data_IF_700922404958
#
_entry.id   IF_700922404958
#
_cell.length_a   1.000
_cell.length_b   1.000
_cell.length_c   1.000
_cell.angle_alpha   90.00
_cell.angle_beta   90.00
_cell.angle_gamma   90.00
#
_symmetry.space_group_name_H-M   'P 1'
#
loop_
_entity.id
_entity.type
_entity.pdbx_description
1 polymer ?
#
# COMPACT_ATOMS: atom_id res chain seq x y z
N UNK A 1 -0.15 -40.55 -14.44
CA UNK A 1 -1.26 -39.67 -13.80
C UNK A 1 -0.66 -38.06 -13.80
N UNK A 2 -0.90 -36.98 -14.67
CA UNK A 2 -0.60 -36.08 -14.83
C UNK A 2 -1.20 -35.24 -13.56
N UNK A 3 -0.75 -34.75 -12.81
CA UNK A 3 -1.37 -34.02 -11.95
C UNK A 3 -1.29 -32.42 -12.47
N UNK A 4 -2.23 -32.01 -13.24
CA UNK A 4 -2.51 -30.40 -13.27
C UNK A 4 -3.02 -30.12 -11.78
N UNK A 5 -1.89 -29.15 -11.73
CA UNK A 5 -1.69 -28.04 -10.49
C UNK A 5 -2.70 -26.95 -11.12
N UNK A 6 -3.94 -26.94 -10.46
CA UNK A 6 -5.00 -25.54 -11.26
C UNK A 6 -4.27 -24.92 -10.43
N UNK A 7 -3.10 -23.92 -11.20
CA UNK A 7 -2.69 -22.55 -10.73
C UNK A 7 -3.67 -21.51 -10.85
N UNK A 8 -5.10 -21.49 -11.57
CA UNK A 8 -5.59 -20.22 -11.62
C UNK A 8 -6.34 -19.53 -9.76
N UNK A 9 -6.42 -20.57 -8.52
CA UNK A 9 -6.59 -20.31 -7.47
C UNK A 9 -5.31 -18.82 -6.87
N UNK A 10 -4.32 -19.54 -7.11
CA UNK A 10 -3.45 -18.97 -6.09
C UNK A 10 -2.71 -18.06 -6.50
N UNK A 11 -2.78 -17.81 -8.14
CA UNK A 11 -2.38 -16.35 -8.69
C UNK A 11 -3.51 -15.19 -8.02
N UNK A 12 -4.35 -15.22 -8.07
CA UNK A 12 -5.45 -13.88 -7.62
C UNK A 12 -5.31 -14.01 -5.89
N UNK A 13 -5.37 -14.64 -4.96
CA UNK A 13 -4.87 -14.86 -3.76
C UNK A 13 -3.59 -14.01 -3.01
N UNK A 14 -2.76 -14.49 -4.26
CA UNK A 14 -1.15 -13.30 -3.96
C UNK A 14 -1.26 -12.45 -4.42
N UNK A 15 -1.57 -11.83 -5.30
CA UNK A 15 -1.63 -10.32 -6.18
C UNK A 15 -2.49 -9.66 -4.89
N UNK A 16 -2.20 -9.46 -3.33
CA UNK A 16 -3.04 -8.69 -3.14
C UNK A 16 -3.18 -7.41 -2.63
N UNK A 17 -3.73 -7.23 -4.12
CA UNK A 17 -3.69 -5.53 -4.22
C UNK A 17 -5.64 -5.73 -4.65
N UNK A 18 -6.27 -6.33 -5.23
CA UNK A 18 -7.29 -6.59 -5.59
C UNK A 18 -8.16 -6.21 -4.43
N UNK A 19 -8.50 -6.78 -2.70
CA UNK A 19 -9.25 -6.83 -2.25
C UNK A 19 -8.49 -5.61 -1.33
N UNK A 20 -7.38 -5.20 -1.49
CA UNK A 20 -7.14 -3.63 -0.24
C UNK A 20 -7.51 -2.53 -1.47
N UNK A 21 -7.68 -2.62 -2.79
CA UNK A 21 -8.86 -1.21 -3.51
C UNK A 21 -9.78 -1.30 -3.18
N UNK A 22 -10.68 -2.60 -2.96
CA UNK A 22 -11.92 -2.62 -3.37
C UNK A 22 -12.46 -2.07 -1.61
N UNK A 23 -11.19 -2.40 -0.55
CA UNK A 23 -11.41 -1.97 0.82
C UNK A 23 -11.29 -0.87 1.38
N UNK A 24 -10.86 -0.21 0.32
CA UNK A 24 -10.10 1.60 0.03
C UNK A 24 -9.11 1.40 1.28
N UNK A 25 -8.00 0.56 1.35
CA UNK A 25 -7.06 -0.30 2.05
C UNK A 25 -5.83 0.09 1.36
N UNK A 26 -5.00 1.03 2.13
CA UNK A 26 -3.19 0.89 1.63
C UNK A 26 -2.65 0.18 0.74
N UNK A 27 -2.62 0.34 -0.71
CA UNK A 27 -1.90 -0.48 -1.02
C UNK A 27 -0.52 -1.13 -1.43
N UNK A 28 -0.34 -0.18 -0.90
CA UNK A 28 1.84 -0.11 -0.12
C UNK A 28 1.99 0.09 0.79
N UNK A 29 2.92 -0.99 1.04
CA UNK A 29 3.82 -0.96 2.56
C UNK A 29 4.81 0.73 2.69
N UNK A 30 3.84 2.16 2.13
CA UNK A 30 5.04 2.76 2.05
C UNK A 30 5.88 3.25 3.19
N UNK A 31 4.57 3.22 4.25
CA UNK A 31 4.70 3.24 5.42
C UNK A 31 6.19 2.90 6.43
N UNK A 32 5.53 1.50 6.07
CA UNK A 32 6.99 0.20 6.60
C UNK A 32 8.05 0.52 5.72
N UNK A 33 8.21 0.74 4.77
CA UNK A 33 9.12 0.98 3.88
C UNK A 33 10.45 2.37 3.96
N UNK A 34 9.30 3.58 4.48
CA UNK A 34 9.97 4.77 5.01
C UNK A 34 10.30 4.65 6.54
N UNK A 35 9.58 3.92 7.30
CA UNK A 35 9.82 3.50 8.88
C UNK A 35 11.38 2.65 8.31
N UNK A 36 11.73 1.96 7.62
CA UNK A 36 12.89 0.79 7.50
C UNK A 36 13.88 2.06 7.21
N UNK A 37 13.92 3.09 5.95
CA UNK A 37 14.68 3.94 5.26
C UNK A 37 15.02 4.39 7.09
N UNK A 38 14.24 5.34 7.46
CA UNK A 38 14.59 5.85 8.34
C UNK A 38 15.46 4.72 9.68
N UNK A 39 15.41 3.67 9.99
CA UNK A 39 16.29 2.80 10.78
C UNK A 39 17.36 2.66 10.71
N UNK A 40 17.62 2.32 9.10
CA UNK A 40 18.47 1.48 8.36
C UNK A 40 19.62 2.21 8.55
N UNK A 41 19.87 3.52 8.68
CA UNK A 41 21.40 4.34 8.54
C UNK A 41 22.05 4.14 9.55
N UNK A 42 20.93 4.00 11.15
CA UNK A 42 21.14 3.74 12.46
C UNK A 42 21.63 2.50 12.86
N UNK A 43 20.44 1.25 12.22
CA UNK A 43 21.15 -0.36 12.36
C UNK A 43 22.83 -0.33 11.77
N UNK A 44 23.24 0.32 10.55
CA UNK A 44 24.51 0.01 10.23
C UNK A 44 25.60 0.48 10.84
N UNK A 45 25.49 1.46 11.94
CA UNK A 45 26.44 2.52 12.52
C UNK A 45 26.62 1.77 14.16
N UNK A 46 25.48 1.60 14.52
CA UNK A 46 25.31 1.13 16.03
C UNK A 46 24.17 1.24 16.78
N UNK A 47 23.30 0.14 16.35
CA UNK A 47 21.87 -0.06 16.52
C UNK A 47 22.13 -0.42 18.01
N UNK A 48 21.96 0.35 19.37
CA UNK A 48 22.02 -0.27 20.34
C UNK A 48 19.90 -0.33 20.92
N UNK A 49 20.08 -1.17 21.78
CA UNK A 49 18.56 -1.73 22.50
C UNK A 49 17.87 -0.33 22.54
N UNK A 50 18.98 0.62 23.45
CA UNK A 50 18.19 1.83 23.89
C UNK A 50 17.71 2.82 22.57
N UNK A 51 18.91 2.63 21.69
CA UNK A 51 18.63 3.50 20.29
C UNK A 51 17.27 2.81 19.42
N UNK A 52 16.79 1.98 19.64
CA UNK A 52 15.69 1.26 19.06
C UNK A 52 14.61 1.76 19.67
N UNK A 53 14.38 1.72 21.34
CA UNK A 53 13.28 2.33 22.08
C UNK A 53 13.05 3.63 22.10
N UNK A 54 13.99 4.27 21.86
CA UNK A 54 13.83 5.95 21.54
C UNK A 54 13.19 6.27 20.08
N UNK A 55 13.55 5.25 19.09
CA UNK A 55 13.04 5.27 17.71
C UNK A 55 11.98 4.92 17.61
N UNK A 56 11.22 3.86 19.07
CA UNK A 56 9.72 3.57 18.95
C UNK A 56 9.07 4.59 19.60
N UNK A 57 9.58 5.34 20.59
CA UNK A 57 8.52 6.32 21.44
C UNK A 57 8.43 7.79 20.44
N UNK A 58 9.43 7.96 19.51
CA UNK A 58 9.15 8.96 18.77
C UNK A 58 7.91 8.84 17.59
N UNK A 59 8.32 7.06 17.21
CA UNK A 59 6.83 6.84 16.29
C UNK A 59 5.36 7.29 17.07
N UNK A 60 5.40 6.82 18.47
CA UNK A 60 4.49 6.95 19.40
C UNK A 60 3.88 8.01 19.50
N UNK A 61 4.83 9.05 19.56
CA UNK A 61 4.66 10.17 19.93
C UNK A 61 4.14 11.27 18.90
N UNK A 62 4.56 10.54 17.36
CA UNK A 62 3.97 11.26 16.06
C UNK A 62 2.67 10.67 15.55
N UNK A 63 2.31 8.91 16.10
CA UNK A 63 1.22 8.56 16.05
C UNK A 63 -0.12 9.12 17.15
N UNK A 64 0.23 9.42 18.12
CA UNK A 64 -0.84 10.33 19.14
C UNK A 64 -0.56 11.33 18.73
N UNK A 65 0.10 12.17 18.20
CA UNK A 65 0.31 13.81 17.53
C UNK A 65 -1.01 13.61 16.76
N UNK A 66 -1.08 12.73 15.42
CA UNK A 66 -1.76 12.42 14.64
C UNK A 66 -3.25 12.01 15.03
N UNK A 67 -3.37 11.16 15.87
CA UNK A 67 -4.49 10.74 16.45
C UNK A 67 -5.25 12.29 17.25
N UNK A 68 -4.65 12.77 18.10
CA UNK A 68 -5.37 14.24 18.15
C UNK A 68 -5.47 15.19 17.58
N UNK A 69 -5.23 15.05 16.24
CA UNK A 69 -5.55 16.07 15.02
C UNK A 69 -6.94 15.31 14.55
N UNK A 70 -6.67 13.74 14.20
CA UNK A 70 -8.55 13.25 14.12
C UNK A 70 -9.19 13.25 14.99
N UNK A 71 -8.90 13.53 16.32
CA UNK A 71 -9.92 13.62 16.84
C UNK A 71 -10.60 14.79 17.48
N UNK A 72 -9.87 15.94 16.78
CA UNK A 72 -10.26 17.00 16.67
C UNK A 72 -10.94 17.64 14.90
N UNK A 73 -11.08 16.94 13.97
CA UNK A 73 -11.92 16.72 12.79
C UNK A 73 -10.94 17.57 11.67
N UNK A 74 -9.61 17.22 12.31
CA UNK A 74 -8.51 17.82 11.60
C UNK A 74 -8.24 16.48 10.32
N UNK A 75 -7.36 17.16 9.18
CA UNK A 75 -7.03 16.06 8.21
C UNK A 75 -5.77 16.45 7.88
N UNK A 76 -4.81 14.70 8.90
CA UNK A 76 -3.35 14.60 9.00
C UNK A 76 -2.26 15.25 7.24
N UNK A 77 -2.95 14.32 5.97
CA UNK A 77 -2.25 14.96 4.87
C UNK A 77 -3.02 14.57 3.72
N UNK A 78 -3.23 15.90 2.86
CA UNK A 78 -4.20 16.26 2.14
C UNK A 78 -2.88 15.35 0.77
N UNK A 79 -3.73 14.06 0.47
CA UNK A 79 -2.98 13.13 -0.91
C UNK A 79 -2.97 14.44 -2.20
N UNK A 80 -2.06 14.23 -2.88
CA UNK A 80 -1.65 14.97 -4.10
C UNK A 80 -3.04 14.64 -4.79
N UNK A 81 -3.40 15.74 -6.04
CA UNK A 81 -4.27 15.92 -6.71
C UNK A 81 -3.89 14.55 -7.63
N UNK A 82 -3.05 14.07 -7.98
CA UNK A 82 -2.64 12.92 -9.45
C UNK A 82 -2.41 11.55 -8.47
N UNK A 83 -2.25 11.58 -6.90
CA UNK A 83 -1.98 10.22 -6.36
C UNK A 83 -4.11 10.06 -6.17
N UNK A 84 -5.07 10.74 -5.89
CA UNK A 84 -6.26 10.41 -5.73
C UNK A 84 -6.94 10.76 -7.47
N UNK A 85 -6.03 10.85 -8.25
CA UNK A 85 -6.99 10.46 -10.05
C UNK A 85 -6.27 9.15 -9.89
N UNK A 86 -4.81 8.59 -9.69
CA UNK A 86 -4.60 7.27 -9.86
C UNK A 86 -5.31 6.34 -8.84
N UNK A 87 -5.51 6.74 -7.90
CA UNK A 87 -6.52 5.86 -7.27
C UNK A 87 -7.44 5.71 -7.68
N UNK A 88 -8.25 6.69 -7.70
CA UNK A 88 -9.44 6.75 -8.22
C UNK A 88 -9.81 5.60 -9.44
N UNK A 89 -8.89 5.90 -10.63
CA UNK A 89 -8.76 5.36 -11.61
C UNK A 89 -8.63 3.74 -11.74
N UNK A 90 -7.41 3.54 -10.35
CA UNK A 90 -7.52 2.30 -10.11
C UNK A 90 -8.82 1.52 -9.92
N UNK A 91 -9.41 2.43 -8.97
CA UNK A 91 -10.68 1.74 -8.14
C UNK A 91 -11.16 1.18 -8.90
N UNK A 92 -12.25 1.99 -10.39
CA UNK A 92 -12.91 2.00 -11.22
C UNK A 92 -12.37 0.92 -11.96
N UNK A 93 -10.99 0.40 -12.56
CA UNK A 93 -10.66 -0.41 -12.98
C UNK A 93 -10.84 -1.72 -12.25
N UNK A 94 -10.73 -1.78 -10.92
CA UNK A 94 -11.13 -3.48 -10.49
C UNK A 94 -12.72 -3.33 -10.10
N UNK A 95 -12.94 -2.43 -9.39
CA UNK A 95 -15.16 -2.69 -9.78
C UNK A 95 -15.50 -2.99 -11.22
N UNK A 96 -14.77 -2.71 -12.37
CA UNK A 96 -15.24 -3.05 -13.92
C UNK A 96 -14.88 -3.83 -14.37
N UNK A 97 -13.67 -5.15 -13.51
CA UNK A 97 -12.96 -6.22 -13.58
C UNK A 97 -13.96 -7.41 -14.13
N UNK A 98 -14.31 -7.86 -15.11
CA UNK A 98 -15.38 -8.87 -15.54
C UNK A 98 -13.79 -9.94 -16.20
N UNK A 99 -13.69 -10.94 -15.61
CA UNK A 99 -12.94 -12.42 -16.26
C UNK A 99 -13.35 -12.75 -17.52
N UNK A 100 -14.03 -12.48 -18.19
CA UNK A 100 -14.74 -12.78 -19.78
C UNK A 100 -13.70 -11.60 -20.53
N UNK A 101 -12.69 -10.21 -20.04
CA UNK A 101 -12.47 -9.10 -21.03
C UNK A 101 -11.02 -9.45 -20.45
N UNK A 102 -10.24 -10.10 -19.49
CA UNK A 102 -8.67 -10.33 -19.37
C UNK A 102 -8.22 -9.05 -20.32
N UNK A 103 -8.44 -9.16 -21.63
CA UNK A 103 -7.46 -8.78 -22.71
C UNK A 103 -7.54 -7.25 -22.69
N UNK A 104 -8.93 -6.72 -22.56
CA UNK A 104 -8.99 -4.89 -22.45
C UNK A 104 -8.38 -4.83 -20.92
N UNK A 105 -8.49 -5.98 -19.80
CA UNK A 105 -7.90 -5.65 -18.43
C UNK A 105 -6.45 -5.05 -18.72
N UNK A 106 -5.58 -6.09 -19.67
CA UNK A 106 -3.89 -5.98 -20.11
C UNK A 106 -3.81 -4.81 -20.61
N UNK A 107 -4.83 -4.31 -21.77
CA UNK A 107 -4.71 -3.80 -22.43
C UNK A 107 -4.54 -1.73 -21.28
N UNK A 108 -5.85 -2.02 -20.67
CA UNK A 108 -5.59 -0.65 -19.65
C UNK A 108 -4.89 -0.55 -18.31
N UNK A 109 -4.20 -2.02 -18.65
CA UNK A 109 -3.29 -1.37 -17.27
C UNK A 109 -1.92 -1.13 -18.16
N UNK A 110 -1.50 -1.78 -19.45
CA UNK A 110 -0.25 -1.16 -19.83
C UNK A 110 -0.51 0.73 -20.30
N UNK A 111 -1.59 1.00 -20.22
CA UNK A 111 -1.79 2.44 -20.65
C UNK A 111 -1.35 3.19 -19.48
N UNK A 112 -2.15 2.53 -18.17
CA UNK A 112 -2.03 3.20 -17.00
C UNK A 112 -0.60 3.37 -16.05
N UNK A 113 0.16 2.61 -16.75
CA UNK A 113 1.63 2.25 -16.82
C UNK A 113 2.36 3.63 -17.54
N UNK A 114 2.10 3.62 -18.64
CA UNK A 114 2.76 4.77 -18.98
C UNK A 114 2.38 6.30 -19.11
N UNK A 115 1.25 6.69 -17.69
CA UNK A 115 1.34 7.59 -17.54
C UNK A 115 1.77 8.25 -16.17
#
# INVERSE_FOLDING_TARGET
MKVTLNLNGWFNETWNVYERVKLNLPRTNNNVESWHSRIKPDARKNLTISKVVELFRLEQSNMEADLIKLLKGEILAKQSKRQIKKDYSIKRFVENYEKSRMDLFIEGMSDLMKS
#
